data_IF_677873069231
#
_entry.id   IF_677873069231
#
_cell.length_a   1.000
_cell.length_b   1.000
_cell.length_c   1.000
_cell.angle_alpha   90.00
_cell.angle_beta   90.00
_cell.angle_gamma   90.00
#
_symmetry.space_group_name_H-M   'P 1'
#
loop_
_entity.id
_entity.type
_entity.pdbx_description
1 polymer ?
#
# COMPACT_ATOMS: atom_id res chain seq x y z
N UNK A 1 19.28 24.90 16.26
CA UNK A 1 18.66 24.34 17.24
C UNK A 1 17.07 24.71 17.93
N UNK A 2 16.53 25.30 16.74
CA UNK A 2 14.76 25.52 16.79
C UNK A 2 14.04 25.00 16.17
N UNK A 3 13.67 24.45 17.09
CA UNK A 3 12.08 23.82 16.98
C UNK A 3 11.81 22.93 18.71
N UNK A 4 10.95 23.73 19.19
CA UNK A 4 10.26 22.54 20.45
C UNK A 4 10.00 21.27 19.62
N UNK A 5 10.38 20.36 20.62
CA UNK A 5 10.41 19.13 20.81
C UNK A 5 8.57 18.94 20.39
N UNK A 6 7.63 19.24 20.85
CA UNK A 6 6.11 19.09 20.89
C UNK A 6 5.77 19.46 19.25
N UNK A 7 6.29 20.31 18.67
CA UNK A 7 5.38 20.71 17.39
C UNK A 7 5.66 19.53 16.28
N UNK A 8 7.12 19.19 16.09
CA UNK A 8 7.43 18.26 15.18
C UNK A 8 6.41 17.08 14.93
N UNK A 9 6.08 16.28 15.73
CA UNK A 9 4.88 15.12 15.71
C UNK A 9 3.73 15.46 15.29
N UNK A 10 3.14 16.95 15.38
CA UNK A 10 1.78 17.14 15.31
C UNK A 10 1.90 17.61 13.62
N UNK A 11 2.91 18.17 13.31
CA UNK A 11 3.04 19.02 11.91
C UNK A 11 3.59 17.89 10.71
N UNK A 12 4.22 16.67 11.17
CA UNK A 12 4.63 15.45 10.78
C UNK A 12 3.29 14.78 10.18
N UNK A 13 2.38 14.53 11.32
CA UNK A 13 1.07 13.94 11.63
C UNK A 13 -0.13 14.33 10.75
N UNK A 14 0.32 15.57 10.25
CA UNK A 14 -0.65 16.44 9.65
C UNK A 14 -0.47 16.56 8.27
N UNK A 15 1.02 16.39 8.12
CA UNK A 15 0.79 16.93 6.45
C UNK A 15 1.20 14.96 5.83
N UNK A 16 0.83 13.86 6.52
CA UNK A 16 0.61 12.48 6.56
C UNK A 16 -0.28 12.50 6.37
N UNK A 17 -1.29 13.00 7.03
CA UNK A 17 -3.05 12.72 6.87
C UNK A 17 -3.73 12.96 5.87
N UNK A 18 -2.86 14.58 5.71
CA UNK A 18 -3.53 15.32 4.49
C UNK A 18 -2.90 14.61 2.90
N UNK A 19 -1.55 14.41 2.62
CA UNK A 19 -1.30 13.41 1.81
C UNK A 19 -1.81 12.15 1.51
N UNK A 20 -2.16 11.41 3.00
CA UNK A 20 -2.66 10.10 3.00
C UNK A 20 -4.06 10.22 1.93
N UNK A 21 -4.84 10.93 2.68
CA UNK A 21 -6.67 11.07 1.96
C UNK A 21 -6.45 11.65 0.92
N UNK A 22 -5.82 12.48 0.50
CA UNK A 22 -5.58 12.85 -1.41
C UNK A 22 -4.81 11.52 -2.07
N UNK A 23 -3.91 10.95 -1.65
CA UNK A 23 -3.40 9.44 -2.45
C UNK A 23 -4.32 8.41 -2.53
N UNK A 24 -5.69 8.44 -1.40
CA UNK A 24 -6.69 7.34 -0.88
C UNK A 24 -7.44 7.79 -2.60
N UNK A 25 -7.71 9.13 -2.36
CA UNK A 25 -8.71 9.39 -3.49
C UNK A 25 -8.67 9.16 -5.37
N UNK A 26 -6.96 9.66 -4.87
CA UNK A 26 -6.36 8.89 -6.68
C UNK A 26 -6.65 7.54 -6.68
N UNK A 27 -5.86 6.86 -5.64
CA UNK A 27 -6.23 5.13 -5.77
C UNK A 27 -7.35 4.47 -6.14
N UNK A 28 -8.50 5.20 -5.70
CA UNK A 28 -9.59 5.30 -5.81
C UNK A 28 -10.46 4.91 -7.12
N UNK A 29 -10.22 6.39 -8.01
CA UNK A 29 -10.33 6.81 -9.34
C UNK A 29 -9.86 5.68 -10.04
N UNK A 30 -8.28 5.45 -9.70
CA UNK A 30 -8.03 4.98 -10.54
C UNK A 30 -8.82 3.36 -10.48
N UNK A 31 -8.72 2.39 -9.09
CA UNK A 31 -9.66 1.26 -9.11
C UNK A 31 -10.95 1.41 -10.03
N UNK A 32 -11.27 2.48 -9.64
CA UNK A 32 -13.12 2.59 -10.08
C UNK A 32 -12.80 2.71 -11.90
N UNK A 33 -11.44 3.13 -12.01
CA UNK A 33 -11.33 3.05 -13.74
C UNK A 33 -11.32 1.41 -14.46
N UNK A 34 -10.36 0.77 -13.96
CA UNK A 34 -9.94 -0.91 -13.58
C UNK A 34 -10.73 -1.52 -13.64
N UNK A 35 -12.31 -1.31 -12.77
CA UNK A 35 -13.09 -2.13 -12.54
C UNK A 35 -14.35 -1.83 -13.58
N UNK A 36 -14.70 -0.49 -14.13
CA UNK A 36 -16.08 -0.29 -14.71
C UNK A 36 -15.06 -0.68 -16.58
N UNK A 37 -13.68 -0.35 -17.10
CA UNK A 37 -13.40 -1.14 -18.51
C UNK A 37 -12.92 -2.30 -18.26
N UNK A 38 -14.27 -3.24 -18.53
CA UNK A 38 -13.97 -4.85 -18.77
C UNK A 38 -12.92 -4.66 -19.76
N UNK A 39 -12.89 -4.17 -21.11
CA UNK A 39 -12.14 -4.27 -22.07
C UNK A 39 -10.49 -4.31 -21.37
N UNK A 40 -10.23 -3.86 -20.27
CA UNK A 40 -8.84 -3.78 -19.70
C UNK A 40 -8.12 -5.06 -18.86
N UNK A 41 -8.73 -6.44 -19.30
CA UNK A 41 -8.78 -7.15 -17.96
C UNK A 41 -7.54 -8.35 -18.68
N UNK A 42 -6.20 -7.61 -18.54
CA UNK A 42 -5.19 -8.28 -18.87
C UNK A 42 -4.15 -8.65 -17.51
N UNK A 43 -3.46 -9.59 -17.78
CA UNK A 43 -2.89 -10.01 -16.18
C UNK A 43 -2.02 -9.37 -15.66
N UNK A 44 -1.70 -8.02 -16.69
CA UNK A 44 -0.75 -7.08 -15.64
C UNK A 44 -1.78 -6.14 -15.00
N UNK A 45 -2.93 -6.10 -15.64
CA UNK A 45 -3.87 -4.71 -14.31
C UNK A 45 -4.12 -5.79 -13.32
N UNK A 46 -4.23 -7.10 -13.11
CA UNK A 46 -4.48 -8.23 -11.97
C UNK A 46 -3.57 -7.70 -11.20
N UNK A 47 -2.39 -7.75 -11.47
CA UNK A 47 -1.15 -7.28 -10.33
C UNK A 47 -1.42 -5.72 -10.06
N UNK A 48 -1.42 -4.80 -11.11
CA UNK A 48 -1.45 -3.24 -10.60
C UNK A 48 -2.98 -2.91 -9.77
N UNK A 49 -3.54 -3.91 -9.58
CA UNK A 49 -5.40 -3.87 -8.77
C UNK A 49 -4.98 -4.45 -7.56
N UNK A 50 -4.30 -5.51 -7.62
CA UNK A 50 -3.59 -6.32 -5.90
C UNK A 50 -2.73 -4.88 -5.23
N UNK A 51 -1.65 -4.61 -6.06
CA UNK A 51 -0.80 -3.47 -5.77
C UNK A 51 -1.56 -2.16 -4.99
N UNK A 52 -2.61 -1.54 -5.83
CA UNK A 52 -3.47 -0.82 -5.27
C UNK A 52 -4.34 -0.92 -4.15
N UNK A 53 -4.92 -2.32 -4.18
CA UNK A 53 -5.66 -2.48 -2.81
C UNK A 53 -4.29 -2.87 -1.56
N UNK A 54 -3.12 -3.34 -1.87
CA UNK A 54 -2.29 -3.25 -0.65
C UNK A 54 -1.81 -1.69 -0.50
N UNK A 55 -1.55 -0.72 -1.15
CA UNK A 55 -1.28 0.39 -1.12
C UNK A 55 -2.42 1.33 -0.31
N UNK A 56 -3.49 0.92 -0.74
CA UNK A 56 -4.50 1.32 -0.61
C UNK A 56 -5.32 1.25 1.56
N UNK A 57 -4.96 -0.45 1.53
CA UNK A 57 -5.00 -0.78 2.96
C UNK A 57 -3.70 -0.24 4.16
N UNK A 58 -2.29 0.18 3.00
CA UNK A 58 -1.36 0.69 4.07
C UNK A 58 -1.55 2.14 4.60
N UNK A 59 -2.38 3.15 3.23
CA UNK A 59 -2.35 4.47 3.71
C UNK A 59 -3.59 4.44 4.88
N UNK A 60 -4.65 3.78 5.20
CA UNK A 60 -5.65 3.17 6.02
C UNK A 60 -4.87 3.28 7.25
N UNK A 61 -4.12 2.19 7.22
CA UNK A 61 -3.74 1.64 8.27
C UNK A 61 -2.29 3.20 8.75
N UNK A 62 -1.59 4.07 8.00
CA UNK A 62 -0.90 5.21 8.03
C UNK A 62 -2.24 6.26 9.21
N UNK A 63 -3.81 6.09 8.35
CA UNK A 63 -4.49 7.55 9.10
C UNK A 63 -4.60 6.96 10.33
N UNK A 64 -5.54 5.58 10.78
CA UNK A 64 -5.39 5.15 12.16
C UNK A 64 -4.19 5.20 12.95
N UNK A 65 -2.49 5.07 13.41
CA UNK A 65 -1.62 5.24 13.13
C UNK A 65 -1.49 6.49 13.59
N UNK A 66 -1.73 7.50 12.70
CA UNK A 66 -1.52 9.27 12.49
C UNK A 66 -2.29 9.67 13.73
N UNK A 67 -3.87 9.22 13.61
CA UNK A 67 -5.16 9.76 14.33
C UNK A 67 -4.38 9.57 15.51
N UNK A 68 -4.24 8.54 15.98
CA UNK A 68 -3.74 8.26 17.75
C UNK A 68 -2.42 9.78 18.12
N UNK A 69 -1.45 9.97 17.47
CA UNK A 69 -0.68 11.28 18.01
C UNK A 69 -1.34 12.27 17.77
N UNK A 70 -2.32 12.49 17.05
CA UNK A 70 -2.97 13.88 16.68
C UNK A 70 -4.09 14.26 18.18
N UNK A 71 -5.26 13.11 18.25
CA UNK A 71 -6.47 12.85 18.68
C UNK A 71 -6.45 12.05 20.27
N UNK A 72 -5.08 11.72 20.91
CA UNK A 72 -4.83 10.63 21.79
C UNK A 72 -6.13 9.90 22.43
N UNK A 73 -6.64 9.27 21.60
CA UNK A 73 -6.98 8.19 21.42
C UNK A 73 -7.02 7.07 22.37
N UNK A 74 -7.60 6.22 22.99
CA UNK A 74 -7.13 5.79 24.43
C UNK A 74 -7.36 4.40 23.63
N UNK A 75 -6.94 4.18 22.76
CA UNK A 75 -6.46 2.50 22.60
C UNK A 75 -5.51 1.81 22.63
N UNK A 76 -4.58 2.46 23.52
CA UNK A 76 -3.33 2.40 23.62
C UNK A 76 -3.81 1.79 25.51
N UNK A 77 -5.13 1.45 26.37
CA UNK A 77 -4.87 1.22 27.26
C UNK A 77 -5.48 -0.69 26.99
N UNK A 78 -5.48 -0.91 25.45
CA UNK A 78 -5.65 -2.37 25.08
C UNK A 78 -4.23 -2.74 24.32
N UNK A 79 -3.67 -3.27 24.92
CA UNK A 79 -2.15 -3.76 24.21
C UNK A 79 -1.94 -4.63 23.59
N UNK A 80 -3.16 -6.04 23.35
CA UNK A 80 -3.43 -6.35 21.81
C UNK A 80 -3.72 -5.45 20.97
N UNK A 81 -4.70 -4.99 20.91
CA UNK A 81 -5.23 -3.74 19.79
C UNK A 81 -4.13 -2.99 19.36
N UNK A 82 -3.14 -2.51 20.33
CA UNK A 82 -1.95 -1.74 19.40
C UNK A 82 -0.69 -2.39 19.10
N UNK A 83 -0.74 -3.49 19.02
CA UNK A 83 0.25 -5.09 18.71
C UNK A 83 -0.40 -5.17 17.13
N UNK A 84 -1.61 -5.37 17.28
CA UNK A 84 -2.54 -5.77 15.80
C UNK A 84 -2.58 -4.72 15.45
N UNK A 85 -2.46 -3.49 15.14
CA UNK A 85 -2.46 -1.97 14.27
C UNK A 85 -1.58 -2.00 13.44
N UNK A 86 -0.06 -1.82 15.00
CA UNK A 86 1.02 -1.96 14.56
C UNK A 86 1.63 -3.33 13.91
N UNK A 87 1.38 -4.49 13.74
CA UNK A 87 1.46 -5.66 12.87
C UNK A 87 0.97 -5.87 11.70
N UNK A 88 -0.33 -4.97 11.52
CA UNK A 88 -1.15 -4.87 10.18
C UNK A 88 -0.27 -3.86 9.42
N UNK A 89 -0.03 -2.71 9.73
CA UNK A 89 0.77 -1.73 9.09
C UNK A 89 1.91 -2.34 8.35
N UNK A 90 2.89 -2.67 9.65
CA UNK A 90 3.44 -3.64 8.85
C UNK A 90 3.81 -4.40 7.70
N UNK A 91 3.01 -5.55 7.96
CA UNK A 91 2.04 -6.44 7.26
C UNK A 91 1.79 -5.95 5.51
N UNK A 92 1.27 -4.71 5.56
CA UNK A 92 0.65 -3.84 4.63
C UNK A 92 2.02 -3.12 4.10
N UNK A 93 2.64 -2.78 4.45
CA UNK A 93 4.05 -1.68 4.19
C UNK A 93 4.31 -3.10 3.21
N UNK A 94 4.73 -3.92 3.46
CA UNK A 94 5.80 -5.07 3.04
C UNK A 94 4.86 -5.59 2.28
N UNK A 95 3.58 -6.24 1.84
CA UNK A 95 2.71 -6.35 0.90
C UNK A 95 3.50 -5.38 -0.12
N UNK A 96 2.63 -3.90 -0.14
CA UNK A 96 2.99 -2.82 -0.82
C UNK A 96 4.44 -3.06 -1.94
N UNK A 97 5.21 -3.29 -1.56
CA UNK A 97 6.43 -3.62 -1.51
C UNK A 97 6.91 -4.78 -2.35
N UNK A 98 6.34 -5.55 -2.13
CA UNK A 98 6.78 -7.46 -2.95
C UNK A 98 6.27 -6.82 -3.61
N UNK A 99 4.50 -6.43 -4.10
CA UNK A 99 4.09 -6.08 -5.23
C UNK A 99 4.77 -5.10 -6.23
N UNK A 100 4.86 -4.19 -5.61
CA UNK A 100 5.78 -3.09 -6.54
C UNK A 100 7.29 -4.06 -7.07
N UNK A 101 7.86 -4.29 -6.30
CA UNK A 101 8.57 -5.81 -7.01
C UNK A 101 8.05 -6.77 -7.73
N UNK A 102 7.05 -7.33 -7.84
CA UNK A 102 6.57 -7.75 -8.85
C UNK A 102 6.30 -7.36 -10.05
N UNK A 103 5.71 -6.29 -9.91
CA UNK A 103 5.39 -5.41 -11.32
C UNK A 103 6.73 -5.39 -11.82
N UNK A 104 7.99 -4.81 -11.03
CA UNK A 104 9.09 -4.64 -11.75
C UNK A 104 9.54 -5.95 -12.70
N UNK A 105 9.83 -7.26 -11.53
CA UNK A 105 10.18 -8.47 -12.46
C UNK A 105 9.26 -9.06 -13.19
N UNK A 106 7.78 -8.61 -13.49
CA UNK A 106 7.06 -8.45 -14.73
C UNK A 106 7.10 -7.90 -16.01
N UNK A 107 7.70 -6.56 -15.96
CA UNK A 107 8.13 -5.87 -16.69
C UNK A 107 9.59 -6.17 -17.16
N UNK A 108 10.98 -6.47 -16.16
CA UNK A 108 11.87 -7.23 -16.56
C UNK A 108 11.62 -8.35 -17.07
N UNK A 109 11.04 -8.84 -16.76
CA UNK A 109 10.93 -10.39 -17.74
C UNK A 109 10.05 -10.53 -18.83
N UNK A 110 9.42 -9.57 -19.13
CA UNK A 110 8.49 -9.19 -20.47
C UNK A 110 9.29 -8.55 -21.65
N UNK A 111 9.99 -7.89 -20.98
CA UNK A 111 11.75 -7.22 -21.85
C UNK A 111 12.58 -8.61 -22.21
N UNK A 112 12.66 -9.10 -21.37
CA UNK A 112 13.89 -10.12 -21.65
C UNK A 112 13.36 -11.42 -22.29
N UNK A 113 12.48 -11.70 -22.18
CA UNK A 113 11.28 -13.08 -22.67
C UNK A 113 10.69 -12.77 -24.34
N UNK A 114 11.26 -11.42 -24.60
CA UNK A 114 11.19 -11.34 -26.23
C UNK A 114 12.23 -12.21 -27.03
N UNK A 115 12.85 -13.10 -26.29
CA UNK A 115 14.30 -13.36 -26.52
C UNK A 115 13.98 -15.21 -25.98
N UNK A 116 12.89 -15.85 -25.16
CA UNK A 116 13.11 -17.33 -24.81
C UNK A 116 11.39 -17.31 -24.34
N UNK A 117 10.32 -17.73 -24.99
CA UNK A 117 9.16 -18.41 -24.61
C UNK A 117 8.69 -18.57 -23.81
N UNK A 118 8.89 -19.01 -22.30
CA UNK A 118 8.33 -19.85 -20.61
C UNK A 118 7.57 -19.22 -20.30
N UNK A 119 6.74 -20.22 -20.22
CA UNK A 119 5.14 -19.73 -19.34
C UNK A 119 5.44 -19.13 -17.89
N UNK A 120 5.15 -18.10 -17.96
CA UNK A 120 5.79 -17.49 -16.73
C UNK A 120 4.29 -18.29 -15.40
N UNK A 121 5.07 -18.45 -14.13
CA UNK A 121 4.15 -19.76 -13.10
C UNK A 121 3.37 -18.75 -11.99
N UNK A 122 1.98 -18.35 -12.66
CA UNK A 122 1.28 -17.38 -12.31
C UNK A 122 1.27 -17.71 -10.55
N UNK A 123 1.15 -18.66 -9.90
CA UNK A 123 0.56 -19.32 -8.87
C UNK A 123 2.22 -18.47 -8.07
N UNK A 124 3.35 -18.46 -8.08
CA UNK A 124 4.61 -18.24 -8.05
C UNK A 124 4.49 -16.39 -7.31
N UNK A 125 4.52 -16.09 -8.49
CA UNK A 125 3.68 -14.74 -8.20
C UNK A 125 2.88 -14.49 -7.28
N UNK A 126 2.19 -15.03 -6.89
CA UNK A 126 0.94 -14.91 -6.32
C UNK A 126 1.32 -14.93 -4.88
N UNK A 127 2.24 -16.05 -4.69
CA UNK A 127 2.40 -16.47 -2.58
C UNK A 127 3.65 -15.78 -2.54
N UNK A 128 3.96 -15.19 -3.86
CA UNK A 128 5.37 -13.94 -3.22
C UNK A 128 5.02 -12.62 -2.97
N UNK A 129 3.87 -12.11 -3.42
CA UNK A 129 2.96 -10.95 -3.39
C UNK A 129 2.18 -10.76 -1.75
N UNK A 130 1.60 -11.95 -1.17
CA UNK A 130 1.06 -11.89 -0.04
C UNK A 130 1.62 -12.60 0.97
#
# INVERSE_FOLDING_TARGET
>A
TLYPSSWTPTIVASIVVIGSILSIIALSITLFIFYYFNCLKCSRLKVHRNLSIALLLNLLMLIVTSSNVLLNFSYKNMDWLCKGVLSVQLYSALCSINWMFIEGLLLHSRVTVHIFRQDAPFKLYYCIGW
#
